data_IF_535667098134
#
_entry.id   IF_535667098134
#
_cell.length_a   1.000
_cell.length_b   1.000
_cell.length_c   1.000
_cell.angle_alpha   90.00
_cell.angle_beta   90.00
_cell.angle_gamma   90.00
#
_symmetry.space_group_name_H-M   'P 1'
#
loop_
_entity.id
_entity.type
_entity.pdbx_description
1 polymer ?
#
# COMPACT_ATOMS: atom_id res chain seq x y z
N UNK A 1 4.12 15.99 17.04
CA UNK A 1 3.77 14.05 17.25
C UNK A 1 3.79 13.27 16.22
N UNK A 2 5.13 13.13 15.55
CA UNK A 2 5.00 12.10 14.48
C UNK A 2 5.97 11.29 14.77
N UNK A 3 5.53 9.87 14.54
CA UNK A 3 6.43 8.77 15.82
C UNK A 3 5.77 7.70 15.72
N UNK A 4 6.34 6.21 14.43
CA UNK A 4 6.50 5.24 14.58
C UNK A 4 7.83 4.67 14.30
N UNK A 5 8.25 3.97 15.22
CA UNK A 5 8.67 2.96 15.66
C UNK A 5 7.72 1.72 15.81
N UNK A 6 8.06 0.47 15.72
CA UNK A 6 7.26 -0.38 16.01
C UNK A 6 8.09 -1.84 16.15
N UNK A 7 7.56 -2.40 17.44
CA UNK A 7 8.25 -3.67 18.48
C UNK A 7 7.39 -4.81 18.16
N UNK A 8 7.49 -5.61 18.08
CA UNK A 8 7.00 -7.24 18.41
C UNK A 8 7.18 -7.64 19.41
N UNK A 9 6.74 -8.11 20.64
CA UNK A 9 7.11 -9.09 21.64
C UNK A 9 5.89 -10.24 21.84
N UNK A 10 6.47 -11.48 21.77
CA UNK A 10 5.50 -12.15 22.49
C UNK A 10 5.91 -14.21 22.05
N UNK A 11 6.29 -14.74 23.40
CA UNK A 11 6.72 -16.02 23.31
C UNK A 11 5.48 -16.90 23.18
N UNK A 12 5.65 -18.09 21.95
CA UNK A 12 4.29 -18.86 21.37
C UNK A 12 3.99 -19.97 22.21
N UNK A 13 3.12 -19.81 23.19
CA UNK A 13 1.95 -20.75 23.57
C UNK A 13 1.51 -22.16 22.60
N UNK A 14 2.22 -22.66 23.09
CA UNK A 14 2.11 -24.09 21.86
C UNK A 14 0.04 -24.73 21.64
N UNK A 15 -0.70 -24.68 22.77
CA UNK A 15 -1.95 -25.16 22.59
C UNK A 15 -2.36 -23.64 21.34
N UNK A 16 -2.27 -23.01 21.38
CA UNK A 16 -3.01 -22.08 20.21
C UNK A 16 -3.08 -22.35 19.26
N UNK A 17 -2.00 -23.02 18.79
CA UNK A 17 -1.40 -23.45 17.45
C UNK A 17 -2.48 -25.12 16.65
N UNK A 18 -2.75 -25.42 17.55
CA UNK A 18 -3.76 -26.24 17.37
C UNK A 18 -5.56 -25.84 17.00
N UNK A 19 -6.09 -24.61 17.68
CA UNK A 19 -7.70 -24.41 17.37
C UNK A 19 -7.42 -23.26 16.21
N UNK A 20 -6.25 -22.71 16.12
CA UNK A 20 -5.92 -21.87 15.07
C UNK A 20 -6.27 -23.12 13.26
N UNK A 21 -5.50 -24.06 13.51
CA UNK A 21 -5.39 -24.71 12.35
C UNK A 21 -6.75 -24.94 11.89
N UNK A 22 -7.76 -25.40 12.71
CA UNK A 22 -8.97 -26.04 12.37
C UNK A 22 -10.01 -24.49 11.95
N UNK A 23 -9.70 -23.87 12.50
CA UNK A 23 -10.59 -22.12 12.00
C UNK A 23 -9.72 -22.22 10.82
N UNK A 24 -8.64 -22.16 9.99
CA UNK A 24 -7.61 -21.52 9.30
C UNK A 24 -8.37 -22.53 7.85
N UNK A 25 -8.50 -23.74 8.18
CA UNK A 25 -9.00 -24.83 7.41
C UNK A 25 -10.34 -24.29 7.10
N UNK A 26 -11.21 -24.22 7.75
CA UNK A 26 -12.52 -23.61 8.04
C UNK A 26 -12.96 -22.65 6.77
N UNK A 27 -11.95 -21.40 7.23
CA UNK A 27 -11.64 -20.60 6.49
C UNK A 27 -11.34 -20.24 5.35
N UNK A 28 -10.66 -20.95 4.68
CA UNK A 28 -10.04 -21.74 3.35
C UNK A 28 -11.29 -22.09 2.63
N UNK A 29 -11.77 -22.75 2.90
CA UNK A 29 -13.27 -23.65 2.31
C UNK A 29 -14.23 -22.78 1.96
N UNK A 30 -14.72 -21.74 2.98
CA UNK A 30 -15.12 -20.58 2.82
C UNK A 30 -15.11 -19.87 1.75
N UNK A 31 -13.47 -19.24 1.57
CA UNK A 31 -13.21 -18.42 0.85
C UNK A 31 -13.06 -18.85 -0.35
N UNK A 32 -13.14 -20.46 -0.49
CA UNK A 32 -12.97 -21.10 -2.26
C UNK A 32 -14.63 -21.15 -2.36
N UNK A 33 -15.20 -21.22 -1.76
CA UNK A 33 -16.80 -21.41 -2.06
C UNK A 33 -17.40 -20.11 -2.32
N UNK A 34 -16.58 -18.79 -1.48
CA UNK A 34 -17.41 -17.64 -2.09
C UNK A 34 -16.69 -16.98 -3.36
N UNK A 35 -14.90 -17.42 -3.58
CA UNK A 35 -14.61 -17.34 -4.98
C UNK A 35 -15.32 -18.02 -6.28
N UNK A 36 -15.90 -19.22 -5.81
CA UNK A 36 -16.33 -19.97 -6.68
C UNK A 36 -17.59 -19.62 -7.19
N UNK A 37 -18.85 -19.60 -6.48
CA UNK A 37 -19.93 -18.32 -6.49
C UNK A 37 -19.71 -17.20 -7.65
N UNK A 38 -19.12 -16.55 -6.89
CA UNK A 38 -18.35 -15.05 -7.69
C UNK A 38 -17.53 -15.93 -9.26
N UNK A 39 -17.10 -16.87 -9.65
CA UNK A 39 -16.77 -17.43 -10.66
C UNK A 39 -17.41 -17.66 -11.42
N UNK A 40 -18.81 -18.48 -11.10
CA UNK A 40 -19.79 -19.33 -12.09
C UNK A 40 -20.60 -17.74 -12.36
N UNK A 41 -21.41 -16.73 -10.80
CA UNK A 41 -21.87 -15.37 -11.75
C UNK A 41 -21.10 -14.77 -12.63
N UNK A 42 -19.82 -14.82 -12.84
CA UNK A 42 -19.20 -14.52 -14.01
C UNK A 42 -19.22 -14.81 -15.28
N UNK A 43 -19.41 -16.17 -15.19
CA UNK A 43 -19.46 -17.32 -15.83
C UNK A 43 -20.82 -16.76 -17.31
N UNK A 44 -21.80 -16.83 -15.93
CA UNK A 44 -23.66 -16.68 -16.40
C UNK A 44 -23.51 -15.21 -17.12
N UNK A 45 -22.85 -13.76 -16.48
CA UNK A 45 -22.75 -12.63 -16.81
C UNK A 45 -22.52 -12.49 -18.59
N UNK A 46 -20.69 -13.67 -18.52
CA UNK A 46 -20.20 -13.84 -19.84
C UNK A 46 -20.91 -14.41 -21.01
N UNK A 47 -21.95 -15.12 -20.73
CA UNK A 47 -22.75 -16.04 -21.03
C UNK A 47 -23.64 -15.47 -21.78
N UNK A 48 -24.80 -14.45 -20.94
CA UNK A 48 -25.60 -13.59 -21.45
C UNK A 48 -25.18 -12.42 -22.46
N UNK A 49 -23.95 -11.84 -22.42
CA UNK A 49 -22.80 -10.84 -23.28
C UNK A 49 -22.66 -11.37 -24.72
N UNK A 50 -22.35 -13.06 -24.57
CA UNK A 50 -22.32 -14.10 -25.77
C UNK A 50 -23.39 -14.66 -26.61
N UNK A 51 -24.83 -13.87 -26.17
CA UNK A 51 -25.98 -14.69 -26.56
C UNK A 51 -26.48 -14.12 -28.07
N UNK A 52 -25.86 -13.42 -29.31
CA UNK A 52 -25.83 -13.62 -30.61
C UNK A 52 -24.82 -13.58 -31.21
N UNK A 53 -25.18 -14.91 -32.18
CA UNK A 53 -24.66 -15.81 -32.93
C UNK A 53 -23.02 -16.28 -32.87
N UNK A 54 -22.95 -17.17 -32.26
CA UNK A 54 -21.78 -18.28 -32.36
C UNK A 54 -22.54 -20.15 -33.00
N UNK A 55 -23.42 -19.96 -34.07
CA UNK A 55 -24.05 -21.25 -34.85
C UNK A 55 -22.88 -21.93 -34.81
N UNK A 56 -22.30 -23.26 -34.68
CA UNK A 56 -21.15 -23.91 -35.34
C UNK A 56 -20.24 -23.92 -36.80
N UNK A 57 -19.60 -23.87 -36.76
CA UNK A 57 -18.62 -24.04 -38.28
C UNK A 57 -18.59 -25.41 -38.37
N UNK A 58 -19.41 -25.60 -39.16
CA UNK A 58 -19.17 -26.84 -40.20
C UNK A 58 -17.88 -26.40 -40.86
N UNK A 59 -16.65 -26.96 -40.91
CA UNK A 59 -15.02 -26.92 -41.41
C UNK A 59 -15.42 -26.93 -43.20
N UNK A 60 -15.59 -26.16 -43.81
CA UNK A 60 -16.09 -26.13 -45.19
C UNK A 60 -14.76 -26.15 -46.00
N UNK A 61 -13.81 -26.69 -46.95
CA UNK A 61 -13.31 -27.29 -47.68
C UNK A 61 -12.55 -25.84 -47.57
N UNK A 62 -10.83 -25.98 -48.18
CA UNK A 62 -10.37 -24.57 -48.33
C UNK A 62 -10.40 -24.09 -49.21
N UNK A 63 -10.68 -22.70 -49.56
CA UNK A 63 -10.45 -21.83 -50.58
C UNK A 63 -9.39 -21.90 -51.53
N UNK A 64 -9.91 -22.27 -52.50
CA UNK A 64 -8.38 -22.00 -53.91
C UNK A 64 -8.10 -20.53 -53.65
N UNK A 65 -7.01 -20.24 -53.86
CA UNK A 65 -6.17 -19.42 -53.96
C UNK A 65 -6.16 -18.48 -54.59
N UNK A 66 -7.66 -17.54 -54.32
CA UNK A 66 -7.85 -16.64 -55.10
C UNK A 66 -7.55 -15.36 -54.81
N UNK A 67 -6.62 -14.58 -55.27
CA UNK A 67 -6.03 -13.39 -54.97
C UNK A 67 -7.13 -12.69 -54.61
N UNK A 68 -7.22 -12.05 -52.98
CA UNK A 68 -8.35 -11.05 -52.69
C UNK A 68 -7.56 -9.81 -53.42
N UNK A 69 -8.84 -9.35 -54.07
CA UNK A 69 -7.96 -8.12 -55.18
C UNK A 69 -8.67 -6.86 -54.01
N UNK A 70 -7.64 -5.97 -53.39
CA UNK A 70 -8.04 -5.20 -52.90
C UNK A 70 -8.93 -4.13 -53.47
N UNK A 71 -10.01 -4.09 -52.77
CA UNK A 71 -11.48 -3.25 -52.74
C UNK A 71 -10.37 -1.77 -53.25
N UNK A 72 -10.59 -1.08 -54.45
CA UNK A 72 -10.22 0.13 -54.67
C UNK A 72 -10.95 1.22 -53.78
N UNK A 73 -10.56 1.64 -52.22
CA UNK A 73 -11.02 2.61 -51.59
C UNK A 73 -11.65 3.90 -53.19
N UNK A 74 -12.96 4.57 -53.04
CA UNK A 74 -13.54 5.67 -53.67
C UNK A 74 -12.60 6.74 -53.21
N UNK A 75 -11.62 6.51 -53.96
CA UNK A 75 -11.38 8.09 -52.99
C UNK A 75 -11.87 9.44 -53.83
N UNK A 76 -12.70 10.12 -53.21
CA UNK A 76 -13.09 11.48 -54.02
C UNK A 76 -12.36 12.44 -53.88
N UNK A 77 -11.71 12.95 -55.41
CA UNK A 77 -10.77 13.94 -56.11
C UNK A 77 -11.03 15.06 -55.33
N UNK A 78 -12.01 15.14 -54.08
CA UNK A 78 -11.91 16.57 -53.40
C UNK A 78 -11.34 16.62 -52.07
N UNK A 79 -10.31 15.30 -51.94
CA UNK A 79 -9.46 15.11 -50.45
C UNK A 79 -8.15 15.11 -51.09
N UNK A 80 -7.51 16.22 -50.77
CA UNK A 80 -5.81 15.51 -51.05
C UNK A 80 -5.34 16.45 -50.07
N UNK A 81 -4.14 15.53 -50.12
CA UNK A 81 -3.37 15.77 -49.11
C UNK A 81 -2.41 17.11 -48.31
N UNK A 82 -3.02 17.71 -48.00
CA UNK A 82 -1.67 18.64 -47.43
C UNK A 82 -1.41 18.50 -46.21
N UNK A 83 0.13 17.94 -46.06
CA UNK A 83 0.84 18.21 -45.10
C UNK A 83 1.69 19.66 -44.86
N UNK A 84 1.16 19.58 -43.53
CA UNK A 84 2.27 20.88 -42.64
C UNK A 84 3.46 20.80 -42.35
N UNK A 85 4.03 21.69 -42.77
CA UNK A 85 6.10 21.41 -42.35
C UNK A 85 5.90 22.03 -41.25
N UNK A 86 6.39 21.68 -40.13
CA UNK A 86 6.49 22.27 -38.76
C UNK A 86 8.03 22.40 -38.41
N UNK A 87 8.55 22.22 -39.50
CA UNK A 87 10.12 22.57 -39.26
C UNK A 87 9.89 24.30 -38.85
N UNK A 88 11.44 25.14 -38.39
CA UNK A 88 11.71 25.91 -37.98
C UNK A 88 11.20 27.18 -38.75
N UNK A 89 10.75 28.11 -38.64
CA UNK A 89 10.15 28.97 -39.78
C UNK A 89 9.45 28.47 -40.72
N UNK A 90 8.47 27.74 -41.16
CA UNK A 90 7.51 27.05 -41.59
C UNK A 90 6.01 27.54 -40.89
N UNK A 91 5.24 26.09 -40.95
CA UNK A 91 3.83 26.13 -40.41
C UNK A 91 3.93 26.22 -39.04
N UNK A 92 3.02 26.81 -38.34
CA UNK A 92 3.01 26.96 -36.64
C UNK A 92 3.04 25.61 -35.88
N UNK A 93 3.60 25.63 -35.12
CA UNK A 93 4.02 24.28 -34.23
C UNK A 93 3.38 23.78 -33.66
N UNK A 94 2.89 22.27 -33.53
CA UNK A 94 1.26 21.88 -33.26
C UNK A 94 1.66 21.91 -31.52
N UNK A 95 0.55 21.38 -31.21
CA UNK A 95 0.61 21.27 -29.36
C UNK A 95 1.60 20.41 -28.80
N UNK A 96 2.28 20.56 -27.97
CA UNK A 96 3.82 19.86 -27.87
C UNK A 96 3.27 19.54 -26.18
N UNK A 97 3.98 18.51 -25.39
CA UNK A 97 4.25 18.60 -24.24
C UNK A 97 5.10 19.28 -23.45
N UNK A 98 4.56 20.30 -22.63
CA UNK A 98 5.53 21.75 -22.62
C UNK A 98 5.58 21.29 -20.98
N UNK A 99 5.44 20.23 -20.26
CA UNK A 99 5.60 19.99 -18.73
C UNK A 99 6.99 20.26 -18.02
N UNK A 100 7.87 19.69 -18.86
CA UNK A 100 9.13 20.28 -18.52
C UNK A 100 9.65 21.95 -18.71
N UNK A 101 9.11 23.09 -19.46
CA UNK A 101 9.18 23.86 -19.19
C UNK A 101 8.30 25.01 -18.78
N UNK A 102 7.25 24.67 -18.26
CA UNK A 102 5.84 24.74 -17.53
C UNK A 102 6.74 25.56 -16.10
N UNK A 103 6.20 27.04 -16.13
CA UNK A 103 6.69 27.63 -14.77
C UNK A 103 5.62 26.83 -13.34
N UNK A 104 6.04 25.95 -13.01
CA UNK A 104 5.72 25.48 -11.75
C UNK A 104 5.56 26.42 -10.61
N UNK A 105 4.22 25.80 -9.91
CA UNK A 105 3.83 26.57 -8.67
C UNK A 105 5.33 26.21 -7.87
N UNK A 106 5.92 27.46 -6.67
CA UNK A 106 6.42 27.57 -5.64
C UNK A 106 6.98 26.54 -4.85
N UNK A 107 5.74 25.36 -4.38
CA UNK A 107 5.76 24.76 -4.10
C UNK A 107 6.23 23.29 -4.41
N UNK A 108 5.90 23.24 -5.66
CA UNK A 108 6.74 21.93 -6.31
C UNK A 108 8.00 22.82 -6.54
N UNK A 109 8.50 23.54 -7.12
CA UNK A 109 9.97 23.84 -6.97
C UNK A 109 10.78 23.87 -6.06
N UNK A 110 9.93 24.19 -4.52
CA UNK A 110 10.84 23.89 -3.54
C UNK A 110 11.25 22.33 -3.21
N UNK A 111 10.09 21.92 -3.09
CA UNK A 111 9.89 20.15 -2.73
C UNK A 111 10.88 19.26 -3.70
N UNK A 112 11.26 19.89 -5.07
CA UNK A 112 12.16 19.35 -5.92
C UNK A 112 13.48 19.90 -5.80
N UNK A 113 13.75 21.42 -5.61
CA UNK A 113 14.99 21.76 -5.02
C UNK A 113 15.40 21.18 -3.92
N UNK A 114 14.50 20.80 -3.19
CA UNK A 114 14.66 20.06 -1.46
C UNK A 114 15.67 18.61 -1.85
N UNK A 115 14.89 17.87 -2.94
CA UNK A 115 15.56 16.78 -3.19
C UNK A 115 16.15 16.48 -4.23
N UNK A 116 16.56 17.30 -4.88
CA UNK A 116 17.97 17.71 -5.71
C UNK A 116 19.07 17.91 -4.78
N UNK A 117 19.00 18.99 -3.69
CA UNK A 117 19.69 19.35 -2.94
C UNK A 117 20.77 18.01 -1.94
N UNK A 118 19.26 17.16 -1.29
CA UNK A 118 19.44 16.31 -0.59
C UNK A 118 20.59 14.75 -1.74
N UNK A 119 20.69 15.01 -2.87
CA UNK A 119 21.97 14.08 -3.47
C UNK A 119 23.09 14.94 -4.17
N UNK A 120 23.01 15.85 -4.50
CA UNK A 120 24.16 16.51 -4.12
C UNK A 120 24.96 17.02 -3.43
N UNK A 121 24.35 17.38 -2.26
CA UNK A 121 25.50 17.61 -0.67
C UNK A 121 25.66 16.02 -0.26
N UNK A 122 26.89 15.86 0.15
CA UNK A 122 27.16 14.57 0.96
C UNK A 122 26.84 14.88 2.22
N UNK A 123 25.66 13.87 2.18
CA UNK A 123 24.83 13.57 3.48
C UNK A 123 25.86 12.55 4.32
N UNK A 124 25.63 13.19 5.97
CA UNK A 124 26.30 12.14 6.59
C UNK A 124 25.60 11.03 6.79
N UNK A 125 26.65 9.84 7.70
CA UNK A 125 26.28 8.07 7.37
C UNK A 125 24.85 8.17 8.39
N UNK A 126 25.14 8.78 9.40
CA UNK A 126 23.67 8.69 10.51
C UNK A 126 22.67 9.40 9.74
N UNK A 127 22.45 9.88 8.78
CA UNK A 127 21.11 10.62 8.19
C UNK A 127 21.10 9.11 6.94
N UNK A 128 21.73 9.07 5.95
CA UNK A 128 21.86 7.92 5.11
C UNK A 128 21.85 6.75 5.25
N UNK A 129 22.01 6.22 6.37
CA UNK A 129 21.05 5.01 7.00
C UNK A 129 19.58 4.93 6.46
N UNK A 130 19.02 6.05 7.16
CA UNK A 130 17.18 5.76 6.35
C UNK A 130 16.96 6.09 4.96
N UNK A 131 18.20 6.54 3.78
CA UNK A 131 18.35 5.99 2.63
C UNK A 131 17.36 4.80 2.45
N UNK A 132 18.72 3.53 2.83
CA UNK A 132 18.47 2.43 2.57
C UNK A 132 17.44 1.25 3.58
N UNK A 133 16.30 1.61 2.47
CA UNK A 133 15.16 0.51 2.97
C UNK A 133 15.07 -0.97 2.80
N UNK A 134 14.46 -1.52 3.59
CA UNK A 134 14.01 -3.21 3.26
C UNK A 134 13.38 -3.37 2.14
N UNK A 135 14.09 -4.33 1.46
CA UNK A 135 13.44 -5.19 0.43
C UNK A 135 11.66 -5.14 0.47
N UNK A 136 11.20 -5.02 -0.85
CA UNK A 136 9.83 -4.95 -1.17
C UNK A 136 9.06 -6.07 -0.81
N UNK A 137 10.02 -7.90 -0.73
CA UNK A 137 9.44 -8.86 -0.65
C UNK A 137 9.24 -9.51 1.32
N UNK A 138 10.71 -8.62 2.19
CA UNK A 138 11.03 -8.61 3.29
C UNK A 138 9.92 -8.26 3.96
N UNK A 139 9.72 -6.68 3.38
CA UNK A 139 8.78 -5.59 4.02
C UNK A 139 7.15 -6.54 4.46
N UNK A 140 6.76 -6.89 2.51
CA UNK A 140 5.58 -7.09 2.58
C UNK A 140 5.26 -8.70 3.55
N UNK A 141 6.13 -9.92 4.56
CA UNK A 141 6.12 -10.55 4.97
C UNK A 141 6.01 -10.10 6.61
N UNK A 142 7.00 -9.19 6.86
CA UNK A 142 6.71 -8.32 7.60
C UNK A 142 5.44 -7.37 8.35
N UNK A 143 5.21 -7.19 7.23
CA UNK A 143 3.87 -6.42 7.50
C UNK A 143 2.64 -7.20 6.84
N UNK A 144 2.52 -8.40 6.67
CA UNK A 144 1.55 -9.71 7.46
C UNK A 144 1.28 -9.59 8.44
N UNK A 145 2.67 -10.15 8.84
CA UNK A 145 3.08 -10.59 10.27
C UNK A 145 2.39 -9.36 11.20
N UNK A 146 2.89 -8.27 10.96
CA UNK A 146 2.64 -6.59 11.91
C UNK A 146 0.57 -6.98 11.67
N UNK A 147 -0.17 -7.07 10.30
CA UNK A 147 -1.32 -7.20 10.45
C UNK A 147 -2.35 -7.91 11.34
N UNK A 148 -1.71 -9.27 12.05
CA UNK A 148 -2.16 -10.16 13.46
C UNK A 148 -1.93 -9.44 14.32
N UNK A 149 -1.10 -8.45 14.92
CA UNK A 149 -0.76 -8.14 15.92
C UNK A 149 -1.40 -6.42 16.44
N UNK A 150 -1.99 -6.35 15.00
CA UNK A 150 -2.85 -4.56 15.40
C UNK A 150 -3.49 -3.92 16.93
N UNK A 151 -3.43 -2.95 16.76
CA UNK A 151 -4.04 -2.54 18.48
C UNK A 151 -5.57 -2.44 17.93
N UNK A 152 -5.95 -2.22 18.94
CA UNK A 152 -7.55 -2.45 18.75
C UNK A 152 -8.28 -0.96 18.17
N UNK A 153 -9.39 -0.92 17.77
CA UNK A 153 -9.91 0.35 16.77
C UNK A 153 -10.56 1.14 18.17
N UNK A 154 -10.91 1.92 17.61
CA UNK A 154 -11.20 2.89 18.81
C UNK A 154 -13.06 2.20 19.17
N UNK A 155 -13.55 2.03 18.08
CA UNK A 155 -14.69 1.32 18.07
C UNK A 155 -14.85 -0.50 18.34
N UNK A 156 -14.01 -1.02 18.36
CA UNK A 156 -13.55 -2.52 18.76
C UNK A 156 -13.47 -1.94 20.73
N UNK A 157 -12.47 -1.32 20.78
CA UNK A 157 -12.24 -0.92 22.30
C UNK A 157 -14.17 -0.27 23.03
N UNK A 158 -14.57 -0.03 22.49
CA UNK A 158 -16.10 0.98 23.51
C UNK A 158 -16.30 -0.61 22.97
N UNK A 159 -17.30 -1.40 21.80
CA UNK A 159 -17.40 -2.84 21.89
C UNK A 159 -17.04 -3.20 23.16
N UNK A 160 -15.86 -3.43 23.84
CA UNK A 160 -15.66 -4.61 24.61
C UNK A 160 -15.45 -3.98 25.67
N UNK A 161 -15.47 -2.35 26.30
CA UNK A 161 -15.98 -1.80 27.38
C UNK A 161 -17.21 -2.31 27.67
N UNK A 162 -18.17 -2.00 26.74
CA UNK A 162 -19.94 -2.56 26.91
C UNK A 162 -19.52 -3.96 27.04
N UNK A 163 -18.81 -5.17 26.85
CA UNK A 163 -19.22 -6.14 27.04
C UNK A 163 -18.59 -6.93 28.76
N UNK A 164 -17.46 -5.19 29.00
CA UNK A 164 -16.86 -5.71 30.00
C UNK A 164 -17.96 -5.44 31.49
N UNK A 165 -18.78 -4.05 30.95
CA UNK A 165 -19.48 -3.63 31.96
C UNK A 165 -20.93 -4.30 32.06
N UNK A 166 -21.49 -4.84 31.03
CA UNK A 166 -22.41 -6.08 31.03
C UNK A 166 -22.44 -6.89 32.09
N UNK A 167 -21.01 -7.56 31.19
CA UNK A 167 -20.80 -8.66 32.39
C UNK A 167 -20.78 -8.39 33.91
N UNK A 168 -20.00 -7.04 34.08
CA UNK A 168 -19.83 -7.17 35.64
C UNK A 168 -21.02 -6.29 36.27
N UNK A 169 -21.98 -5.55 35.38
CA UNK A 169 -23.92 -5.32 35.98
C UNK A 169 -24.45 -7.00 35.98
N UNK A 170 -24.13 -8.16 35.21
CA UNK A 170 -24.73 -9.27 35.61
C UNK A 170 -24.09 -9.98 36.52
N UNK A 171 -22.82 -9.69 37.35
CA UNK A 171 -22.89 -9.74 38.81
C UNK A 171 -21.29 -10.81 38.81
N UNK A 172 -20.98 -10.69 37.44
CA UNK A 172 -19.95 -11.62 37.44
C UNK A 172 -19.02 -10.61 37.97
N UNK A 173 -17.85 -11.01 39.04
CA UNK A 173 -16.74 -9.96 39.46
C UNK A 173 -15.80 -9.74 38.36
N UNK A 174 -15.32 -8.53 38.82
CA UNK A 174 -13.98 -8.22 38.12
C UNK A 174 -12.67 -9.10 37.66
N UNK A 175 -13.15 -9.98 36.59
CA UNK A 175 -11.52 -11.24 36.44
C UNK A 175 -10.59 -10.18 35.58
N UNK A 176 -9.39 -10.39 36.17
CA UNK A 176 -7.97 -10.25 34.79
C UNK A 176 -8.21 -10.46 34.53
N UNK A 177 -8.36 -9.74 32.92
CA UNK A 177 -8.40 -10.54 31.41
C UNK A 177 -6.83 -10.38 31.01
N UNK A 178 -6.31 -11.77 30.25
CA UNK A 178 -4.93 -11.58 29.50
C UNK A 178 -4.88 -10.72 28.99
N UNK A 179 -3.95 -10.13 28.88
CA UNK A 179 -3.76 -8.52 28.07
C UNK A 179 -3.50 -9.58 26.43
N UNK A 180 -3.96 -9.17 25.26
CA UNK A 180 -3.64 -10.13 24.15
C UNK A 180 -1.84 -9.19 23.89
N UNK A 181 -0.72 -10.10 23.24
CA UNK A 181 0.66 -9.05 22.49
C UNK A 181 0.03 -8.26 21.20
N UNK A 182 -0.18 -6.90 21.21
CA UNK A 182 -0.19 -6.05 20.63
C UNK A 182 1.04 -4.95 19.97
N UNK A 183 1.25 -4.80 19.09
CA UNK A 183 2.00 -3.87 18.45
C UNK A 183 2.28 -2.08 19.06
N UNK A 184 3.41 -1.98 19.82
CA UNK A 184 3.85 -0.34 20.42
C UNK A 184 4.31 0.16 19.25
N UNK A 185 3.59 1.32 18.84
CA UNK A 185 3.67 2.40 18.08
C UNK A 185 4.30 3.62 19.25
N UNK A 186 4.95 4.62 18.49
CA UNK A 186 5.40 6.18 19.15
C UNK A 186 6.27 5.94 19.42
N UNK A 187 7.55 6.60 19.16
CA UNK A 187 9.14 6.83 19.37
C UNK A 187 9.41 6.67 21.18
N UNK A 188 8.48 7.77 21.92
CA UNK A 188 8.96 7.32 23.33
C UNK A 188 8.64 5.84 23.58
N UNK A 189 7.37 5.43 24.08
CA UNK A 189 6.83 4.02 23.75
C UNK A 189 8.25 3.22 23.15
N UNK A 190 8.74 3.30 22.24
CA UNK A 190 9.80 2.48 21.78
C UNK A 190 10.98 2.78 22.23
N UNK A 191 11.55 3.78 22.53
CA UNK A 191 12.93 3.81 23.08
C UNK A 191 12.44 3.11 24.97
N UNK A 192 11.79 3.22 25.28
CA UNK A 192 11.51 3.12 26.75
C UNK A 192 11.84 1.69 26.55
N UNK A 193 10.98 1.05 25.58
CA UNK A 193 11.13 -0.76 25.45
C UNK A 193 12.12 -1.31 25.13
N UNK A 194 13.17 -0.50 24.27
CA UNK A 194 14.35 -0.56 23.62
C UNK A 194 15.57 -0.57 24.87
N UNK A 195 14.91 0.36 25.58
CA UNK A 195 16.03 0.59 26.80
C UNK A 195 15.65 -0.62 28.19
N UNK A 196 14.58 -1.02 28.01
CA UNK A 196 13.89 -2.18 29.09
C UNK A 196 14.47 -3.30 28.23
N UNK A 197 14.77 -3.58 27.18
CA UNK A 197 14.99 -5.20 26.28
C UNK A 197 13.75 -5.71 26.38
N UNK A 198 12.60 -5.17 26.32
CA UNK A 198 11.64 -5.24 26.34
C UNK A 198 10.90 -5.80 24.63
N UNK A 199 12.14 -5.30 23.40
CA UNK A 199 11.99 -5.42 22.65
C UNK A 199 12.66 -6.46 21.90
N UNK A 200 11.77 -7.06 20.82
CA UNK A 200 12.31 -8.00 19.63
C UNK A 200 12.78 -7.65 18.17
N UNK A 201 12.07 -6.82 17.79
CA UNK A 201 12.53 -6.37 16.51
C UNK A 201 11.97 -4.86 16.81
N UNK A 202 12.90 -3.97 16.12
CA UNK A 202 12.48 -2.30 16.01
C UNK A 202 12.18 -2.10 14.47
N UNK A 203 11.41 -1.44 14.31
CA UNK A 203 10.68 -1.22 12.52
C UNK A 203 10.56 0.17 12.53
N UNK A 204 11.51 1.05 11.59
CA UNK A 204 11.69 2.59 11.46
C UNK A 204 11.17 2.99 10.02
N UNK A 205 10.33 4.01 10.04
CA UNK A 205 10.20 4.84 8.99
C UNK A 205 11.38 5.35 8.26
N UNK A 206 11.76 5.19 7.25
CA UNK A 206 12.81 6.33 6.50
C UNK A 206 12.28 7.22 5.96
N UNK A 207 11.17 7.69 6.12
CA UNK A 207 10.77 9.10 5.86
C UNK A 207 10.05 10.32 6.70
N UNK A 208 10.69 10.47 7.64
CA UNK A 208 10.22 11.06 9.00
C UNK A 208 10.90 12.46 9.15
N UNK A 209 9.82 13.31 9.11
CA UNK A 209 10.15 15.20 9.11
C UNK A 209 9.63 15.34 10.29
N UNK A 210 10.19 15.51 11.68
CA UNK A 210 11.69 15.82 11.19
C UNK A 210 12.12 14.92 11.52
N UNK A 211 13.68 14.47 11.13
CA UNK A 211 14.41 13.68 11.23
C UNK A 211 14.93 13.00 12.50
N UNK A 212 15.49 14.04 13.71
CA UNK A 212 16.00 13.87 14.54
C UNK A 212 15.36 13.29 15.56
N UNK A 213 14.00 13.00 15.48
CA UNK A 213 13.47 11.77 16.26
C UNK A 213 13.75 10.88 15.93
N UNK A 214 14.36 10.11 14.99
CA UNK A 214 14.34 9.04 14.75
C UNK A 214 15.63 8.36 14.49
N UNK A 215 16.87 9.45 14.14
CA UNK A 215 18.42 9.70 14.11
C UNK A 215 19.03 8.57 15.20
N UNK A 216 18.78 8.79 16.35
CA UNK A 216 19.48 8.12 17.65
C UNK A 216 18.52 6.63 17.76
N UNK A 217 17.75 6.15 17.09
CA UNK A 217 16.96 5.18 17.39
C UNK A 217 17.91 4.05 16.99
N UNK A 218 18.56 3.80 15.68
CA UNK A 218 19.29 2.42 15.45
C UNK A 218 20.54 2.16 16.08
N UNK A 219 21.06 3.51 16.79
CA UNK A 219 22.49 3.19 17.19
C UNK A 219 21.89 2.60 18.96
N UNK A 220 20.87 3.15 19.45
CA UNK A 220 20.28 2.83 20.71
C UNK A 220 20.10 1.75 20.22
N UNK A 221 18.93 0.88 19.46
CA UNK A 221 19.25 -0.63 19.26
C UNK A 221 20.17 -1.02 19.34
N UNK A 222 21.18 -0.78 18.20
CA UNK A 222 22.73 -1.65 18.10
C UNK A 222 23.27 -1.68 20.10
N UNK A 223 22.96 -0.82 20.67
CA UNK A 223 24.01 -0.79 21.78
C UNK A 223 23.36 -1.70 22.72
N UNK A 224 21.71 -1.37 22.44
CA UNK A 224 21.06 -2.22 23.40
C UNK A 224 20.57 -3.92 23.21
N UNK A 225 21.20 -4.09 21.89
CA UNK A 225 21.32 -5.40 21.09
C UNK A 225 19.78 -6.03 20.55
N UNK A 226 19.39 -4.83 20.40
CA UNK A 226 17.83 -5.42 19.53
C UNK A 226 17.85 -5.38 18.00
N UNK A 227 17.41 -6.36 17.22
CA UNK A 227 17.69 -5.81 15.65
C UNK A 227 16.57 -4.70 14.87
N UNK A 228 17.30 -3.94 14.10
CA UNK A 228 16.30 -2.76 13.66
C UNK A 228 16.35 -2.59 12.00
N UNK A 229 15.15 -2.44 12.05
CA UNK A 229 14.93 -2.73 10.05
C UNK A 229 14.36 -1.16 9.57
N UNK A 230 14.33 -0.38 9.00
CA UNK A 230 14.15 0.28 7.80
C UNK A 230 13.24 0.23 7.01
N UNK A 231 11.82 0.80 7.25
CA UNK A 231 10.74 0.34 6.11
C UNK A 231 10.10 2.14 5.61
N UNK A 232 9.64 1.82 4.25
CA UNK A 232 9.07 3.09 3.60
C UNK A 232 7.73 3.73 4.05
N UNK A 233 7.62 4.30 4.84
CA UNK A 233 6.46 4.96 5.85
C UNK A 233 4.99 4.69 5.30
N UNK A 234 4.53 4.75 4.08
CA UNK A 234 3.26 4.70 3.71
C UNK A 234 2.61 3.50 4.04
N UNK A 235 3.45 2.49 4.16
CA UNK A 235 3.50 1.04 4.33
C UNK A 235 3.20 0.72 5.79
N UNK A 236 3.95 1.15 6.77
CA UNK A 236 3.44 1.37 8.33
C UNK A 236 2.21 1.85 8.35
N UNK A 237 1.75 3.12 8.57
CA UNK A 237 0.66 4.15 8.65
C UNK A 237 -0.56 3.24 8.80
N UNK A 238 -0.53 2.40 7.61
CA UNK A 238 -2.01 1.30 7.54
C UNK A 238 -1.96 0.41 8.73
N UNK A 239 -0.92 0.33 9.80
CA UNK A 239 -0.89 -1.07 10.67
C UNK A 239 -1.54 -0.31 11.71
N UNK A 240 -0.88 1.25 12.45
CA UNK A 240 -1.03 1.36 13.75
C UNK A 240 -2.74 2.02 14.04
N UNK A 241 -3.34 1.60 12.87
CA UNK A 241 -4.49 2.83 13.23
C UNK A 241 -4.72 4.29 13.21
N UNK A 242 -3.31 5.08 13.93
CA UNK A 242 -3.11 6.12 13.43
C UNK A 242 -2.73 6.75 12.38
N UNK A 243 -3.64 7.16 11.70
CA UNK A 243 -3.93 8.09 10.57
C UNK A 243 -2.84 9.55 11.03
N UNK A 244 -1.27 9.83 10.71
CA UNK A 244 -0.90 10.89 10.51
C UNK A 244 -1.70 11.25 9.96
N UNK A 245 -3.09 12.38 10.89
CA UNK A 245 -3.81 13.67 9.92
C UNK A 245 -2.76 14.28 8.69
N UNK A 246 -2.86 13.94 7.95
CA UNK A 246 -2.26 14.93 6.93
C UNK A 246 -3.02 15.66 6.38
N UNK A 247 -3.90 15.94 7.22
CA UNK A 247 -5.57 17.00 7.26
C UNK A 247 -4.85 18.56 6.37
N UNK A 248 -3.61 18.42 6.66
CA UNK A 248 -3.16 19.81 5.62
C UNK A 248 -3.14 19.97 4.51
N UNK A 249 -3.23 18.71 3.99
CA UNK A 249 -3.55 18.22 2.28
C UNK A 249 -4.33 17.86 1.93
N UNK A 250 -5.70 17.23 2.43
CA UNK A 250 -6.85 17.28 1.52
C UNK A 250 -6.83 18.20 0.63
N UNK A 251 -6.24 18.45 -0.80
CA UNK A 251 -7.06 19.00 -1.41
C UNK A 251 -8.33 18.94 -1.79
N UNK A 252 -9.65 19.71 -1.27
CA UNK A 252 -10.45 19.71 -2.13
C UNK A 252 -10.33 19.98 -3.23
N UNK A 253 -11.03 18.82 -3.73
CA UNK A 253 -11.56 18.72 -5.56
C UNK A 253 -12.76 19.82 -5.21
N UNK A 254 -12.17 21.27 -5.70
CA UNK A 254 -13.28 21.92 -6.32
C UNK A 254 -13.79 21.35 -7.32
N UNK A 255 -15.17 21.52 -7.21
CA UNK A 255 -16.49 21.34 -8.70
C UNK A 255 -16.14 21.88 -9.48
N UNK A 256 -16.50 21.13 -10.53
CA UNK A 256 -16.76 21.92 -11.98
C UNK A 256 -17.70 20.79 -12.57
#
# INVERSE_FOLDING_TARGET
MYQFALCLYGDPDPKALLENNIVNIEYHRLVERETLYNWEERQEEVQDTMGEDVRGKKVAPAPAVGKKQEAKKVVNPLFEKRPKNFGIGQDIQPKRDLTRFVKWPRYIRLQRQRAILYKRLKVPPAINQFTQALDRQTATQLLKLAHKYRPETKQEKKQRLLARAEKKAAGKGDVPTKRPPVLRAGVNTVTTLVENKKAQLVVIAHDVDPIELVVFLPTLCRKMGVPVLVIKKARMDIICHDTLRDEQYKFQSIEF
#
